data_IF_062476676455
#
_entry.id   IF_062476676455
#
_cell.length_a   1.000
_cell.length_b   1.000
_cell.length_c   1.000
_cell.angle_alpha   90.00
_cell.angle_beta   90.00
_cell.angle_gamma   90.00
#
_symmetry.space_group_name_H-M   'P 1'
#
loop_
_entity.id
_entity.type
_entity.pdbx_description
1 polymer ?
#
# COMPACT_ATOMS: atom_id res chain seq x y z
N UNK A 1 2.99 33.00 7.28
CA UNK A 1 1.22 32.78 6.20
C UNK A 1 1.53 31.57 5.10
N UNK A 2 0.58 30.80 5.14
CA UNK A 2 0.80 29.99 3.77
C UNK A 2 0.76 30.56 2.37
N UNK A 3 2.04 30.17 2.06
CA UNK A 3 2.24 30.20 0.44
C UNK A 3 1.06 29.35 -0.64
N UNK A 4 0.54 29.90 -1.63
CA UNK A 4 -0.52 29.67 -2.64
C UNK A 4 0.00 29.00 -3.47
N UNK A 5 0.46 27.83 -4.12
CA UNK A 5 0.42 27.21 -5.31
C UNK A 5 -0.52 27.38 -6.53
N UNK A 6 -0.31 27.58 -7.35
CA UNK A 6 -1.57 28.23 -8.71
C UNK A 6 -1.51 26.88 -9.60
N UNK A 7 -0.78 25.93 -9.26
CA UNK A 7 -1.22 24.55 -10.52
C UNK A 7 -1.95 23.70 -10.51
N UNK A 8 -3.22 24.31 -10.01
CA UNK A 8 -4.87 23.10 -9.96
C UNK A 8 -4.82 22.60 -8.45
N UNK A 9 -6.19 23.26 -8.44
CA UNK A 9 -6.67 23.35 -7.10
C UNK A 9 -6.06 24.54 -6.14
N UNK A 10 -6.59 24.84 -4.91
CA UNK A 10 -6.18 25.77 -3.81
C UNK A 10 -5.51 24.80 -3.03
N UNK A 11 -4.01 24.52 -3.38
CA UNK A 11 -3.12 23.99 -2.76
C UNK A 11 -1.88 25.07 -1.97
N UNK A 12 -1.68 25.00 -0.82
CA UNK A 12 -0.76 25.71 -0.17
C UNK A 12 0.78 24.90 0.63
N UNK A 13 1.68 25.65 0.52
CA UNK A 13 2.75 25.54 1.45
C UNK A 13 2.97 25.94 2.98
N UNK A 14 3.25 26.01 4.04
CA UNK A 14 3.21 26.51 5.11
C UNK A 14 4.05 25.88 6.00
N UNK A 15 4.65 26.43 6.73
CA UNK A 15 5.03 25.79 8.57
C UNK A 15 3.85 25.59 9.72
N UNK A 16 4.02 24.80 10.38
CA UNK A 16 3.26 24.06 11.85
C UNK A 16 3.09 24.97 12.86
N UNK A 17 3.28 26.12 12.92
CA UNK A 17 3.32 27.64 13.45
C UNK A 17 2.18 28.52 12.47
N UNK A 18 2.66 28.76 11.27
CA UNK A 18 1.67 29.17 10.93
C UNK A 18 0.36 29.15 10.66
N UNK A 19 -0.35 30.43 10.69
CA UNK A 19 -1.60 30.34 10.71
C UNK A 19 -2.45 29.77 9.37
N UNK A 20 -3.96 29.04 9.28
CA UNK A 20 -4.45 28.30 7.76
C UNK A 20 -4.77 28.69 7.32
N UNK A 21 -4.96 29.15 6.23
CA UNK A 21 -6.17 30.37 5.50
C UNK A 21 -7.58 29.61 5.66
N UNK A 22 -8.24 30.61 5.72
CA UNK A 22 -9.61 29.98 6.26
C UNK A 22 -11.01 30.29 4.89
N UNK A 23 -10.58 31.14 4.36
CA UNK A 23 -11.32 31.79 2.54
C UNK A 23 -10.50 30.37 1.83
N UNK A 24 -11.12 29.44 1.58
CA UNK A 24 -10.86 28.56 0.34
C UNK A 24 -12.00 27.50 0.57
N UNK A 25 -11.93 26.62 -0.77
CA UNK A 25 -13.02 26.02 -0.88
C UNK A 25 -12.49 24.59 -0.40
N UNK A 26 -13.83 23.98 -0.36
CA UNK A 26 -13.42 22.51 0.17
C UNK A 26 -12.73 21.18 -0.94
N UNK A 27 -11.46 20.92 -0.33
CA UNK A 27 -11.24 20.01 -0.84
C UNK A 27 -9.58 20.81 -0.80
N UNK A 28 -9.24 21.91 -0.60
CA UNK A 28 -8.52 22.87 -0.41
C UNK A 28 -6.85 22.07 0.18
N UNK A 29 -5.51 21.55 -0.43
CA UNK A 29 -4.78 21.16 0.08
C UNK A 29 -3.74 21.80 1.09
N UNK A 30 -3.38 21.80 1.65
CA UNK A 30 -2.36 22.61 3.10
C UNK A 30 -1.30 21.58 3.61
N UNK A 31 -0.07 21.45 2.79
CA UNK A 31 1.34 20.61 3.45
C UNK A 31 1.99 21.87 4.56
N UNK A 32 2.27 20.73 5.49
CA UNK A 32 3.09 21.52 6.18
C UNK A 32 4.70 21.55 6.05
N UNK A 33 5.71 21.93 5.89
CA UNK A 33 6.66 21.86 5.14
C UNK A 33 8.26 20.92 6.92
N UNK A 34 7.51 21.57 8.03
CA UNK A 34 8.40 21.27 8.88
C UNK A 34 7.69 19.90 9.41
N UNK A 35 6.79 19.67 9.77
CA UNK A 35 6.09 18.28 10.27
C UNK A 35 6.14 17.42 9.21
N UNK A 36 5.74 17.54 7.94
CA UNK A 36 5.39 16.81 6.93
C UNK A 36 3.64 16.76 6.66
N UNK A 37 3.24 17.37 7.36
CA UNK A 37 1.17 17.03 7.82
C UNK A 37 0.58 17.41 6.60
N UNK A 38 -0.52 16.67 5.97
CA UNK A 38 -1.04 17.30 5.03
C UNK A 38 -2.49 17.31 5.84
N UNK A 39 -3.06 18.47 5.70
CA UNK A 39 -4.70 18.92 6.00
C UNK A 39 -5.43 18.98 4.46
N UNK A 40 -6.57 18.81 4.98
CA UNK A 40 -7.55 18.69 3.77
C UNK A 40 -8.69 20.21 4.75
N UNK A 41 -9.11 20.81 3.36
CA UNK A 41 -10.16 21.84 4.24
C UNK A 41 -11.58 21.02 3.34
N UNK A 42 -12.58 20.87 4.78
CA UNK A 42 -13.65 20.13 4.74
C UNK A 42 -14.58 21.50 4.08
N UNK A 43 -13.97 22.50 4.25
CA UNK A 43 -15.44 23.47 3.84
C UNK A 43 -15.83 24.32 5.42
N UNK A 44 -15.42 24.19 6.21
CA UNK A 44 -15.57 24.64 7.62
C UNK A 44 -14.30 24.93 8.52
N UNK A 45 -13.77 23.30 8.84
CA UNK A 45 -12.23 23.24 9.21
C UNK A 45 -11.20 22.56 8.37
N UNK A 46 -9.51 22.86 8.92
CA UNK A 46 -8.65 22.26 8.16
C UNK A 46 -8.27 20.56 9.34
N UNK A 47 -8.84 19.13 8.40
CA UNK A 47 -8.58 18.08 9.26
C UNK A 47 -7.00 17.80 8.61
N UNK A 48 -6.28 17.31 9.58
CA UNK A 48 -5.32 16.96 9.45
C UNK A 48 -5.65 15.03 8.73
N UNK A 49 -5.09 14.90 7.95
CA UNK A 49 -5.14 13.79 6.43
C UNK A 49 -3.95 12.54 7.14
N UNK A 50 -4.85 11.97 7.74
CA UNK A 50 -3.95 10.76 8.81
C UNK A 50 -3.98 9.81 7.57
N UNK A 51 -2.80 9.81 7.07
CA UNK A 51 -2.14 7.76 6.31
C UNK A 51 -2.67 7.26 6.94
N UNK A 52 -3.79 6.36 6.31
CA UNK A 52 -4.33 5.32 6.65
C UNK A 52 -3.42 3.91 6.23
N UNK A 53 -2.99 3.21 7.28
CA UNK A 53 -2.15 2.34 7.13
C UNK A 53 -2.99 1.18 7.88
N UNK A 54 -2.67 0.21 7.33
CA UNK A 54 -3.13 -1.47 7.67
C UNK A 54 -1.90 -2.25 7.51
N UNK A 55 -1.89 -3.33 8.66
CA UNK A 55 -0.50 -4.29 8.51
C UNK A 55 -1.77 -5.78 8.64
N UNK A 56 -1.02 -6.44 7.44
CA UNK A 56 -1.67 -8.04 8.46
C UNK A 56 -0.27 -8.73 7.97
N UNK A 57 -0.70 -9.65 8.96
CA UNK A 57 1.15 -10.68 9.31
C UNK A 57 1.15 -12.14 9.69
N UNK A 58 1.64 -13.02 8.68
CA UNK A 58 1.33 -14.33 8.94
C UNK A 58 3.17 -14.52 9.04
N UNK A 59 2.75 -15.53 10.40
CA UNK A 59 4.36 -15.68 10.78
C UNK A 59 4.59 -17.30 10.60
N UNK A 60 5.30 -17.68 10.07
CA UNK A 60 5.96 -19.25 10.27
C UNK A 60 4.51 -19.66 9.24
N UNK A 61 4.12 -19.49 7.91
CA UNK A 61 3.20 -20.50 7.28
C UNK A 61 4.79 -21.40 6.95
N UNK A 62 4.11 -23.00 6.56
CA UNK A 62 5.06 -23.83 5.54
C UNK A 62 4.43 -24.58 4.82
N UNK A 63 5.32 -23.91 3.44
CA UNK A 63 4.43 -24.60 1.94
C UNK A 63 5.45 -25.96 1.74
N UNK A 64 4.53 -26.85 2.15
CA UNK A 64 5.48 -28.02 1.03
C UNK A 64 6.04 -28.12 -0.52
N UNK A 65 6.90 -28.94 -0.55
CA UNK A 65 7.46 -29.37 -1.74
C UNK A 65 6.32 -28.80 -2.88
N UNK A 66 6.43 -28.14 -4.03
CA UNK A 66 5.84 -27.58 -5.01
C UNK A 66 3.90 -27.36 -5.23
N UNK A 67 3.76 -26.99 -3.46
CA UNK A 67 2.72 -26.91 -2.99
C UNK A 67 2.85 -24.97 -3.47
N UNK A 68 1.17 -24.17 -2.86
CA UNK A 68 1.26 -22.68 -2.82
C UNK A 68 0.33 -22.44 -1.61
N UNK A 69 0.49 -21.24 -0.99
CA UNK A 69 -0.23 -20.56 -0.29
C UNK A 69 -0.74 -19.34 -0.61
N UNK A 70 -1.98 -18.98 -0.81
CA UNK A 70 -3.01 -18.27 -0.98
C UNK A 70 -3.62 -17.29 0.03
N UNK A 71 -3.73 -16.20 0.06
CA UNK A 71 -4.80 -15.62 0.95
C UNK A 71 -5.19 -14.47 0.31
N UNK A 72 -6.29 -13.56 0.90
CA UNK A 72 -7.41 -12.83 0.59
C UNK A 72 -7.88 -11.89 1.56
N UNK A 73 -6.99 -10.72 1.04
CA UNK A 73 -6.89 -9.38 1.71
C UNK A 73 -7.82 -8.18 1.84
N UNK A 74 -8.95 -8.05 2.42
CA UNK A 74 -9.52 -6.44 2.17
C UNK A 74 -8.68 -5.49 1.84
N UNK A 75 -8.84 -4.65 0.82
CA UNK A 75 -8.02 -3.53 0.71
C UNK A 75 -8.72 -2.54 0.14
N UNK A 76 -10.19 -2.59 0.50
CA UNK A 76 -10.90 -1.03 0.08
C UNK A 76 -10.84 0.35 0.93
N UNK A 77 -10.57 1.19 -0.01
CA UNK A 77 -10.01 2.69 0.27
C UNK A 77 -8.28 2.90 0.67
N UNK A 78 -7.80 1.77 -0.08
CA UNK A 78 -6.18 1.96 0.32
C UNK A 78 -5.78 2.00 -1.55
N UNK A 79 -4.57 2.62 -1.69
CA UNK A 79 -4.15 2.97 -3.04
C UNK A 79 -2.51 1.96 -3.15
N UNK A 80 -1.97 2.00 -1.68
CA UNK A 80 -0.78 1.04 -2.57
C UNK A 80 -1.09 0.03 -1.61
N UNK A 81 -0.39 -1.41 -1.63
CA UNK A 81 0.24 -2.36 -1.22
C UNK A 81 1.47 -2.68 -1.24
N UNK A 82 1.55 -3.29 -0.39
CA UNK A 82 3.23 -4.02 -0.26
C UNK A 82 3.42 -5.17 0.51
N UNK A 83 3.49 -6.07 -0.06
CA UNK A 83 4.23 -7.85 0.59
C UNK A 83 5.31 -7.33 0.71
N UNK A 84 6.43 -8.11 1.73
CA UNK A 84 7.59 -8.80 2.04
C UNK A 84 7.04 -10.15 2.56
N UNK A 85 7.90 -11.00 2.48
CA UNK A 85 7.81 -12.52 1.99
C UNK A 85 8.74 -12.73 2.16
N UNK A 86 9.44 -13.29 3.50
CA UNK A 86 11.04 -13.57 4.22
C UNK A 86 11.36 -15.14 4.23
N UNK A 87 11.78 -15.85 3.02
CA UNK A 87 11.46 -17.70 2.62
C UNK A 87 13.13 -18.31 2.94
N UNK A 88 13.12 -19.60 2.94
CA UNK A 88 13.94 -20.19 2.76
C UNK A 88 13.41 -20.62 1.45
N UNK A 89 14.59 -21.00 0.71
CA UNK A 89 14.83 -21.34 -0.94
C UNK A 89 14.33 -20.69 -1.92
N UNK A 90 13.44 -21.43 -3.05
CA UNK A 90 13.85 -20.40 -4.41
C UNK A 90 11.87 -19.92 -4.21
N UNK A 91 11.42 -19.06 -3.64
CA UNK A 91 9.80 -18.98 -3.60
C UNK A 91 9.24 -17.60 -4.52
N UNK A 92 8.41 -17.46 -5.09
CA UNK A 92 7.42 -17.23 -6.21
C UNK A 92 6.40 -16.64 -5.35
N UNK A 93 6.45 -15.11 -5.51
CA UNK A 93 5.37 -14.41 -4.88
C UNK A 93 4.82 -13.27 -5.87
N UNK A 94 3.44 -13.63 -6.60
CA UNK A 94 2.36 -12.82 -7.36
C UNK A 94 1.39 -12.20 -6.49
N UNK A 95 0.93 -10.99 -6.94
CA UNK A 95 -0.73 -10.35 -6.40
C UNK A 95 -1.42 -10.48 -7.44
N UNK A 96 -2.81 -10.40 -6.69
CA UNK A 96 -3.82 -10.52 -7.74
C UNK A 96 -4.88 -9.76 -7.59
N UNK A 97 -5.38 -8.75 -8.26
CA UNK A 97 -6.51 -7.81 -7.36
C UNK A 97 -7.58 -8.11 -8.03
N UNK A 98 -8.61 -8.10 -7.13
CA UNK A 98 -10.18 -8.45 -8.12
C UNK A 98 -10.91 -7.84 -7.03
N UNK A 99 -12.25 -7.44 -8.31
CA UNK A 99 -14.12 -6.62 -7.98
C UNK A 99 -14.53 -7.85 -7.17
N UNK A 100 -15.44 -7.39 -6.93
CA UNK A 100 -16.76 -8.37 -6.23
C UNK A 100 -17.27 -8.82 -7.42
N UNK A 101 -17.76 -8.77 -8.78
CA UNK A 101 -17.93 -9.01 -9.74
C UNK A 101 -17.09 -10.29 -10.40
N UNK A 102 -15.91 -10.76 -9.28
CA UNK A 102 -14.82 -11.81 -9.89
C UNK A 102 -13.87 -11.04 -11.00
N UNK A 103 -13.82 -9.92 -11.51
CA UNK A 103 -12.94 -9.46 -12.47
C UNK A 103 -11.40 -9.73 -11.88
N UNK A 104 -10.29 -10.14 -12.29
CA UNK A 104 -9.12 -10.41 -11.78
C UNK A 104 -7.94 -9.87 -12.69
N UNK A 105 -6.88 -8.98 -11.95
CA UNK A 105 -6.01 -8.52 -12.57
C UNK A 105 -4.81 -8.82 -11.77
N UNK A 106 -3.91 -9.53 -12.31
CA UNK A 106 -2.94 -10.53 -12.08
C UNK A 106 -1.85 -9.25 -12.38
N UNK A 107 -0.73 -8.78 -11.44
CA UNK A 107 -0.16 -8.17 -11.09
C UNK A 107 1.65 -9.13 -10.80
N UNK A 108 2.57 -9.09 -11.52
CA UNK A 108 3.94 -9.10 -10.92
C UNK A 108 4.59 -8.36 -11.67
N UNK A 109 5.00 -7.34 -10.34
CA UNK A 109 6.15 -6.50 -10.84
C UNK A 109 7.45 -6.46 -11.08
N UNK A 110 8.03 -7.64 -10.78
CA UNK A 110 9.15 -7.91 -10.62
C UNK A 110 9.01 -8.90 -12.07
N UNK A 111 8.69 -9.84 -12.54
CA UNK A 111 8.38 -11.14 -13.67
C UNK A 111 9.65 -11.83 -13.56
N UNK A 112 10.49 -12.19 -12.31
CA UNK A 112 11.42 -13.12 -12.23
C UNK A 112 11.81 -12.93 -10.72
N UNK A 113 11.46 -13.56 -9.77
CA UNK A 113 11.71 -13.84 -8.17
C UNK A 113 12.82 -14.86 -8.48
N UNK A 114 13.96 -14.44 -8.40
CA UNK A 114 15.20 -14.69 -8.48
C UNK A 114 15.89 -15.63 -7.00
N UNK A 115 15.59 -16.64 -7.06
CA UNK A 115 16.91 -17.66 -6.29
C UNK A 115 18.28 -17.27 -6.67
N UNK A 116 19.18 -17.31 -5.49
CA UNK A 116 19.04 -18.81 -4.81
C UNK A 116 19.44 -18.38 -3.34
N UNK A 117 19.62 -16.91 -2.53
CA UNK A 117 19.66 -16.53 -1.24
C UNK A 117 18.42 -15.66 -0.74
N UNK A 118 16.97 -16.05 -1.68
CA UNK A 118 15.91 -15.22 -1.84
C UNK A 118 15.38 -14.20 -0.55
N UNK A 119 15.10 -13.25 -0.91
CA UNK A 119 14.09 -12.13 -0.88
C UNK A 119 13.26 -11.82 -1.22
N UNK A 120 11.69 -11.78 -1.09
CA UNK A 120 10.76 -11.50 -1.74
C UNK A 120 9.88 -10.50 -1.38
N UNK A 121 9.82 -8.97 -2.36
CA UNK A 121 8.80 -7.93 -2.01
C UNK A 121 8.28 -7.25 -3.20
N UNK A 122 6.81 -7.62 -2.72
CA UNK A 122 6.60 -6.90 -4.07
C UNK A 122 5.42 -5.45 -3.86
N UNK A 123 4.77 -4.92 -4.45
CA UNK A 123 3.95 -3.31 -4.06
C UNK A 123 3.20 -3.00 -5.19
N UNK A 124 1.77 -3.36 -5.15
CA UNK A 124 0.64 -3.16 -5.76
C UNK A 124 -0.08 -1.51 -5.74
N UNK A 125 -0.28 -1.09 -7.11
CA UNK A 125 -1.04 -0.12 -6.83
C UNK A 125 -2.87 -0.38 -7.40
N UNK A 126 -3.63 -0.19 -6.16
CA UNK A 126 -5.01 -1.20 -6.13
C UNK A 126 -6.03 0.16 -5.84
N UNK A 127 -6.04 1.15 -5.67
CA UNK A 127 -7.42 2.02 -5.67
C UNK A 127 -8.36 1.93 -6.22
N UNK A 128 -9.79 1.99 -5.72
CA UNK A 128 -10.56 1.22 -5.51
C UNK A 128 -11.41 -0.27 -5.44
N UNK A 129 -10.42 -0.82 -5.41
CA UNK A 129 -10.47 -2.35 -5.03
C UNK A 129 -10.86 -2.95 -3.85
N UNK A 130 -11.82 -3.95 -4.10
CA UNK A 130 -12.49 -4.54 -2.58
C UNK A 130 -11.48 -5.34 -2.02
N UNK A 131 -10.37 -6.54 -2.68
CA UNK A 131 -9.49 -7.28 -2.09
C UNK A 131 -8.78 -7.37 -3.12
N UNK A 132 -7.40 -7.78 -2.31
CA UNK A 132 -6.23 -8.37 -3.29
C UNK A 132 -6.04 -9.51 -2.56
N UNK A 133 -5.73 -10.90 -3.53
CA UNK A 133 -5.06 -12.13 -3.18
C UNK A 133 -3.42 -11.93 -3.40
N UNK A 134 -2.40 -12.58 -2.28
CA UNK A 134 -1.28 -12.72 -2.71
C UNK A 134 -1.34 -14.51 -2.45
N UNK A 135 -0.10 -14.56 -3.69
CA UNK A 135 -0.06 -16.14 -4.08
C UNK A 135 1.14 -16.07 -4.12
N UNK A 136 1.81 -17.62 -3.22
CA UNK A 136 3.12 -17.66 -3.25
C UNK A 136 3.14 -19.54 -3.23
N UNK A 137 4.05 -19.55 -4.55
CA UNK A 137 4.24 -21.04 -4.88
C UNK A 137 5.94 -21.60 -4.53
N UNK A 138 5.66 -22.30 -3.84
CA UNK A 138 7.23 -23.58 -3.59
C UNK A 138 7.46 -24.24 -4.62
N UNK A 139 8.35 -23.42 -5.53
CA UNK A 139 9.17 -24.17 -6.09
C UNK A 139 10.64 -25.13 -6.09
N UNK A 140 10.85 -24.99 -4.61
CA UNK A 140 12.14 -25.72 -4.45
C UNK A 140 11.15 -27.33 -4.05
N UNK A 141 12.51 -27.90 -3.95
CA UNK A 141 12.30 -29.59 -4.40
C UNK A 141 12.11 -29.87 -2.76
N UNK A 142 11.88 -28.98 -1.32
CA UNK A 142 11.51 -29.04 -0.13
C UNK A 142 10.86 -28.13 0.29
N UNK A 143 10.55 -28.28 1.78
CA UNK A 143 9.41 -27.48 2.54
C UNK A 143 10.10 -26.07 3.02
N UNK A 144 9.34 -25.32 2.91
CA UNK A 144 9.76 -23.65 2.95
C UNK A 144 9.15 -23.22 4.50
N UNK A 145 9.78 -22.98 4.81
CA UNK A 145 9.11 -21.70 6.07
C UNK A 145 8.82 -20.29 5.27
N UNK A 146 7.93 -19.66 5.72
CA UNK A 146 7.56 -18.19 5.52
C UNK A 146 7.39 -17.41 6.63
N UNK A 147 7.77 -16.25 6.62
CA UNK A 147 7.31 -15.05 7.02
C UNK A 147 6.80 -14.00 6.03
N UNK A 148 5.06 -13.77 6.43
CA UNK A 148 4.18 -12.85 5.30
C UNK A 148 4.05 -11.46 5.86
N UNK A 149 4.25 -10.24 5.87
CA UNK A 149 4.12 -9.14 5.77
C UNK A 149 3.26 -8.34 4.63
N UNK A 150 1.99 -8.13 4.94
CA UNK A 150 1.28 -6.87 3.96
C UNK A 150 1.02 -6.24 4.34
N UNK A 151 1.32 -4.60 3.81
CA UNK A 151 0.93 -3.47 4.37
C UNK A 151 0.24 -3.12 3.37
N UNK A 152 -0.88 -2.36 3.94
CA UNK A 152 -1.57 -1.40 3.05
C UNK A 152 -1.83 0.15 3.53
N UNK A 153 -1.33 1.11 2.26
CA UNK A 153 -1.46 2.70 2.84
C UNK A 153 -2.44 3.08 1.66
N UNK A 154 -2.74 4.30 1.76
CA UNK A 154 -3.69 4.85 1.19
C UNK A 154 -2.62 6.38 0.49
N UNK A 155 -2.96 6.96 -0.49
CA UNK A 155 -2.12 8.22 -0.84
C UNK A 155 -3.32 9.02 -0.88
N UNK A 156 -3.46 9.95 -0.08
CA UNK A 156 -4.07 11.31 -0.09
C UNK A 156 -3.95 11.67 -1.07
#
# INVERSE_FOLDING_TARGET
>A
MALRLLEKGQRFLALSTDEKPMDVKAGAILKETDTQNIYIFDGTDWAIEKLKTKTYKWINETIPAGEYFNVTIPCLGFDLITAFVNASGNALASFRATNDDGSDYSWDPLGIMNSPSLKVSAQAEISGMPFVELVITNEAGVDINLDIFVYLGSFN
#
